data_IF_911513589010
#
_entry.id   IF_911513589010
#
_cell.length_a   1.000
_cell.length_b   1.000
_cell.length_c   1.000
_cell.angle_alpha   90.00
_cell.angle_beta   90.00
_cell.angle_gamma   90.00
#
_symmetry.space_group_name_H-M   'P 1'
#
loop_
_entity.id
_entity.type
_entity.pdbx_description
1 polymer ?
#
# COMPACT_ATOMS: atom_id res chain seq x y z
N UNK A 1 15.34 14.38 49.48
CA UNK A 1 14.27 13.56 49.29
C UNK A 1 14.22 13.33 47.67
N UNK A 2 14.89 12.28 47.39
CA UNK A 2 14.92 11.67 45.84
C UNK A 2 13.91 11.30 45.44
N UNK A 3 12.90 12.55 44.00
CA UNK A 3 11.97 11.79 43.44
C UNK A 3 11.96 10.69 42.48
N UNK A 4 11.48 9.50 42.36
CA UNK A 4 11.50 8.72 41.76
C UNK A 4 10.86 8.62 40.33
N UNK A 5 11.45 7.97 39.17
CA UNK A 5 10.57 7.86 38.17
C UNK A 5 11.68 8.17 36.88
N UNK A 6 12.02 6.85 35.87
CA UNK A 6 11.71 6.35 34.27
C UNK A 6 12.05 5.48 34.72
N UNK A 7 11.15 4.56 34.79
CA UNK A 7 11.16 3.20 34.34
C UNK A 7 10.47 2.91 32.36
N UNK A 8 11.65 2.83 32.05
CA UNK A 8 11.40 2.78 30.75
C UNK A 8 11.08 1.55 29.88
N UNK A 9 9.65 0.86 30.81
CA UNK A 9 9.44 -0.15 29.92
C UNK A 9 9.31 0.37 28.29
N UNK A 10 10.63 -0.45 27.36
CA UNK A 10 10.73 -0.43 25.71
C UNK A 10 9.16 -0.83 25.38
N UNK A 11 8.62 0.19 24.66
CA UNK A 11 6.89 0.34 23.70
C UNK A 11 7.47 -1.56 22.80
N UNK A 12 6.93 -2.19 23.32
CA UNK A 12 6.93 -3.53 22.40
C UNK A 12 5.94 -3.31 21.34
N UNK A 13 6.87 -2.35 20.42
CA UNK A 13 6.76 -2.53 18.67
C UNK A 13 6.38 -3.46 18.28
N UNK A 14 5.25 -3.99 18.59
CA UNK A 14 4.73 -4.75 17.53
C UNK A 14 4.69 -4.69 16.48
N UNK A 15 4.49 -5.33 15.31
CA UNK A 15 4.67 -4.87 14.13
C UNK A 15 3.42 -4.48 13.68
N UNK A 16 2.13 -3.86 14.30
CA UNK A 16 1.23 -3.02 13.80
C UNK A 16 1.55 -1.86 12.49
N UNK A 17 1.54 -2.65 11.53
CA UNK A 17 1.36 -1.56 10.62
C UNK A 17 0.45 -0.47 11.09
N UNK A 18 0.55 0.79 11.08
CA UNK A 18 -0.33 1.79 11.55
C UNK A 18 -1.81 1.88 10.48
N UNK A 19 -2.99 1.39 11.10
CA UNK A 19 -4.14 0.92 10.41
C UNK A 19 -4.70 1.78 8.94
N UNK A 20 -3.96 2.93 8.82
CA UNK A 20 -3.92 3.31 7.32
C UNK A 20 -2.84 2.86 6.55
N UNK A 21 -1.93 2.32 6.71
CA UNK A 21 -1.13 1.87 5.68
C UNK A 21 -1.56 0.17 5.67
N UNK A 22 -2.10 -0.63 6.92
CA UNK A 22 -2.68 -1.65 6.58
C UNK A 22 -3.78 -1.58 5.34
N UNK A 23 -4.47 -0.86 5.53
CA UNK A 23 -6.07 -0.64 5.07
C UNK A 23 -5.49 -0.33 3.37
N UNK A 24 -4.61 0.60 3.11
CA UNK A 24 -4.22 1.09 1.92
C UNK A 24 -3.07 -0.35 0.89
N UNK A 25 -2.78 -1.14 2.14
CA UNK A 25 -1.80 -2.29 1.42
C UNK A 25 -2.96 -3.45 0.78
N UNK A 26 -3.75 -3.47 1.82
CA UNK A 26 -4.99 -4.72 1.28
C UNK A 26 -5.86 -3.98 -0.06
N UNK A 27 -6.14 -2.76 0.10
CA UNK A 27 -6.79 -1.94 -1.04
C UNK A 27 -5.86 -2.50 -2.75
N UNK A 28 -4.85 -2.53 -2.62
CA UNK A 28 -4.17 -2.07 -3.45
C UNK A 28 -3.51 -3.71 -3.94
N UNK A 29 -3.74 -5.08 -3.16
CA UNK A 29 -3.58 -5.91 -3.13
C UNK A 29 -5.19 -6.38 -4.04
N UNK A 30 -6.57 -6.12 -3.35
CA UNK A 30 -7.68 -6.46 -3.86
C UNK A 30 -7.47 -5.34 -5.71
N UNK A 31 -7.21 -4.60 -5.96
CA UNK A 31 -6.92 -4.14 -6.78
C UNK A 31 -5.78 -4.59 -8.18
N UNK A 32 -4.85 -5.52 -7.74
CA UNK A 32 -4.14 -5.85 -8.25
C UNK A 32 -4.98 -7.61 -8.71
N UNK A 33 -5.52 -8.20 -8.08
CA UNK A 33 -6.11 -9.32 -8.27
C UNK A 33 -7.37 -8.96 -8.67
N UNK A 34 -8.02 -8.00 -8.35
CA UNK A 34 -9.05 -7.99 -9.84
C UNK A 34 -8.64 -7.77 -10.92
N UNK A 35 -7.89 -7.05 -11.47
CA UNK A 35 -6.99 -6.83 -12.42
C UNK A 35 -6.85 -7.94 -13.45
N UNK A 36 -6.16 -8.34 -12.70
CA UNK A 36 -5.59 -9.73 -13.29
C UNK A 36 -6.77 -11.08 -13.42
N UNK A 37 -7.43 -10.99 -12.35
CA UNK A 37 -8.70 -12.10 -12.77
C UNK A 37 -9.68 -11.76 -13.45
N UNK A 38 -10.13 -10.10 -14.12
CA UNK A 38 -10.73 -9.83 -14.90
C UNK A 38 -10.00 -9.91 -16.42
N UNK A 39 -8.66 -9.40 -16.34
CA UNK A 39 -7.83 -10.06 -17.50
C UNK A 39 -7.71 -11.40 -18.24
N UNK A 40 -7.76 -12.44 -17.04
CA UNK A 40 -7.65 -13.93 -17.21
C UNK A 40 -8.98 -14.27 -17.42
N UNK A 41 -10.12 -13.73 -16.98
CA UNK A 41 -11.56 -14.47 -17.19
C UNK A 41 -12.03 -13.82 -18.68
N UNK A 42 -11.35 -12.91 -18.84
CA UNK A 42 -11.65 -12.35 -20.46
C UNK A 42 -10.95 -13.27 -21.49
N UNK A 43 -10.09 -13.07 -21.14
CA UNK A 43 -9.13 -13.93 -22.01
C UNK A 43 -9.15 -15.24 -22.37
N UNK A 44 -9.66 -16.06 -21.10
CA UNK A 44 -9.67 -17.36 -21.08
C UNK A 44 -11.05 -17.42 -21.93
N UNK A 45 -12.30 -16.42 -21.61
CA UNK A 45 -13.36 -16.78 -22.46
C UNK A 45 -13.69 -16.29 -23.99
N UNK A 46 -12.52 -15.49 -24.27
CA UNK A 46 -11.80 -15.27 -25.66
C UNK A 46 -11.30 -16.80 -26.10
N UNK A 47 -10.33 -17.17 -25.37
CA UNK A 47 -9.86 -18.24 -26.24
C UNK A 47 -10.57 -19.29 -26.34
N UNK A 48 -11.81 -19.70 -25.64
CA UNK A 48 -13.03 -20.23 -25.73
C UNK A 48 -13.91 -20.22 -27.19
N UNK A 49 -13.69 -18.89 -27.26
CA UNK A 49 -14.99 -18.48 -28.76
C UNK A 49 -13.83 -18.69 -29.36
N UNK A 50 -13.05 -18.02 -30.27
CA UNK A 50 -11.77 -18.09 -31.11
C UNK A 50 -11.58 -19.47 -31.06
N UNK A 51 -11.72 -20.73 -29.76
CA UNK A 51 -10.88 -21.76 -30.08
C UNK A 51 -9.53 -21.47 -30.17
N UNK A 52 -8.79 -20.73 -29.87
CA UNK A 52 -7.48 -20.20 -29.68
C UNK A 52 -6.73 -20.65 -29.27
N UNK A 53 -5.45 -21.31 -29.18
CA UNK A 53 -4.21 -21.65 -28.16
C UNK A 53 -4.44 -20.99 -27.13
N UNK A 54 -3.63 -20.51 -26.18
CA UNK A 54 -3.88 -20.00 -24.58
C UNK A 54 -3.32 -18.24 -25.06
N UNK A 55 -3.08 -17.96 -26.16
CA UNK A 55 -2.40 -16.31 -26.90
C UNK A 55 -3.14 -15.74 -26.42
N UNK A 56 -4.74 -15.23 -26.08
CA UNK A 56 -5.32 -14.18 -25.61
C UNK A 56 -5.51 -14.34 -24.21
N UNK A 57 -5.53 -15.45 -23.64
CA UNK A 57 -5.20 -15.38 -22.10
C UNK A 57 -4.20 -14.44 -21.78
N UNK A 58 -2.70 -14.87 -22.41
CA UNK A 58 -1.69 -14.59 -22.04
C UNK A 58 -1.54 -12.86 -22.35
N UNK A 59 -1.71 -12.91 -23.39
CA UNK A 59 -1.75 -11.27 -23.76
C UNK A 59 -2.99 -10.23 -22.90
N UNK A 60 -4.07 -11.01 -22.45
CA UNK A 60 -5.01 -10.07 -21.70
C UNK A 60 -4.73 -10.20 -20.13
N UNK A 61 -3.43 -11.29 -19.69
CA UNK A 61 -3.25 -11.78 -18.57
C UNK A 61 -2.16 -10.27 -18.20
N UNK A 62 -1.13 -10.05 -18.92
CA UNK A 62 -0.68 -8.96 -19.11
C UNK A 62 -1.66 -7.81 -19.01
N UNK A 63 -2.28 -7.26 -19.97
CA UNK A 63 -2.90 -6.23 -20.20
C UNK A 63 -3.70 -6.27 -18.56
N UNK A 64 -4.02 -7.26 -17.73
CA UNK A 64 -4.86 -7.34 -16.69
C UNK A 64 -4.01 -6.52 -15.66
N UNK A 65 -2.70 -7.33 -15.84
CA UNK A 65 -1.97 -6.95 -14.63
C UNK A 65 -1.26 -5.30 -14.86
N UNK A 66 -1.23 -4.93 -16.39
CA UNK A 66 -0.76 -3.56 -16.23
C UNK A 66 -2.05 -2.74 -15.55
N UNK A 67 -3.23 -2.76 -16.33
CA UNK A 67 -4.34 -2.33 -15.74
C UNK A 67 -4.41 -2.35 -14.24
N UNK A 68 -4.22 -3.57 -13.29
CA UNK A 68 -4.26 -3.83 -11.84
C UNK A 68 -3.13 -2.62 -11.88
N UNK A 69 -2.40 -2.35 -11.81
CA UNK A 69 -0.24 -1.76 -11.28
C UNK A 69 -1.04 -0.56 -11.79
N UNK A 70 -2.20 0.23 -12.60
CA UNK A 70 -2.12 1.17 -13.10
C UNK A 70 -3.02 1.69 -11.88
N UNK A 71 -4.18 1.05 -11.77
CA UNK A 71 -4.88 1.50 -10.65
C UNK A 71 -4.63 1.36 -9.14
N UNK A 72 -3.54 0.79 -8.76
CA UNK A 72 -2.42 0.69 -7.60
C UNK A 72 -2.02 2.14 -7.59
N UNK A 73 -1.23 2.57 -8.57
CA UNK A 73 -0.53 3.36 -8.63
C UNK A 73 -1.07 4.72 -9.17
N UNK A 74 -2.05 5.06 -9.38
CA UNK A 74 -3.58 5.96 -9.24
C UNK A 74 -3.94 5.87 -7.66
N UNK A 75 -4.50 4.98 -6.90
CA UNK A 75 -4.74 4.59 -5.76
C UNK A 75 -3.39 5.16 -4.70
N UNK A 76 -2.11 5.37 -5.09
CA UNK A 76 -1.08 5.73 -4.47
C UNK A 76 -0.22 6.95 -4.87
N UNK A 77 -0.52 7.48 -6.05
CA UNK A 77 -0.17 9.10 -6.12
C UNK A 77 -1.30 9.94 -6.11
N UNK A 78 -2.37 9.38 -6.19
CA UNK A 78 -3.77 10.34 -5.26
C UNK A 78 -4.03 10.77 -3.92
N UNK A 79 -3.52 10.14 -3.03
CA UNK A 79 -3.52 9.90 -2.14
C UNK A 79 -1.71 10.16 -1.43
N UNK A 80 -1.77 11.56 -1.74
CA UNK A 80 -0.19 12.30 -1.72
C UNK A 80 0.11 11.87 -0.28
N UNK A 81 1.09 10.94 -0.53
CA UNK A 81 1.84 10.57 0.38
C UNK A 81 3.24 11.40 0.89
N UNK A 82 2.99 12.34 1.64
CA UNK A 82 3.92 13.04 2.48
C UNK A 82 3.87 11.57 3.92
N UNK A 83 4.85 10.52 3.33
CA UNK A 83 5.78 10.23 4.26
C UNK A 83 6.01 10.95 5.42
N UNK A 84 5.74 11.06 6.34
CA UNK A 84 5.92 12.33 7.51
C UNK A 84 7.35 12.01 7.79
N UNK A 85 7.82 13.21 7.76
CA UNK A 85 8.98 13.47 8.18
C UNK A 85 7.77 14.33 9.20
N UNK A 86 8.14 13.67 10.53
CA UNK A 86 7.61 14.70 11.45
C UNK A 86 8.48 15.10 12.13
N UNK A 87 8.60 16.70 11.77
CA UNK A 87 9.92 17.60 12.56
C UNK A 87 9.24 17.99 13.86
N UNK A 88 9.66 16.86 14.43
CA UNK A 88 9.37 17.39 16.30
C UNK A 88 11.09 17.96 16.89
N UNK A 89 10.50 19.51 16.16
CA UNK A 89 11.17 20.62 16.25
C UNK A 89 11.03 21.19 17.77
N UNK A 90 12.40 20.73 18.18
CA UNK A 90 13.02 21.15 19.48
C UNK A 90 13.10 22.76 19.40
N UNK A 91 11.88 23.21 19.81
CA UNK A 91 12.25 24.66 20.09
C UNK A 91 11.84 25.10 21.74
N UNK A 92 12.01 24.02 22.52
CA UNK A 92 11.85 24.24 23.85
C UNK A 92 13.33 25.02 24.50
N UNK A 93 13.88 24.70 23.98
CA UNK A 93 15.67 25.48 24.25
C UNK A 93 15.95 26.62 24.24
N UNK A 94 15.15 27.61 23.60
CA UNK A 94 15.20 28.89 23.32
C UNK A 94 14.88 29.29 23.97
N UNK A 95 13.53 29.31 24.59
CA UNK A 95 12.95 29.87 25.42
C UNK A 95 13.46 30.09 27.21
N UNK A 96 13.79 29.28 27.08
CA UNK A 96 14.04 28.99 29.08
C UNK A 96 15.83 29.60 28.81
N UNK A 97 16.53 30.37 28.54
CA UNK A 97 17.39 31.37 28.29
C UNK A 97 17.30 32.60 28.14
N UNK A 98 16.17 33.14 28.33
CA UNK A 98 15.56 34.07 28.40
C UNK A 98 14.99 34.72 30.04
#
# INVERSE_FOLDING_TARGET
MRRDVSNNSVHKTKGELPPSLAGIAARAGVELVAGVAVGAGVGYGLDLWLNSSPWMLIVCFILGAAAGMMNVYRAVNGMGMSVGFGNTRGKTDLEREE
#
